data_IF_578633288382
#
_entry.id   IF_578633288382
#
_cell.length_a   1.000
_cell.length_b   1.000
_cell.length_c   1.000
_cell.angle_alpha   90.00
_cell.angle_beta   90.00
_cell.angle_gamma   90.00
#
_symmetry.space_group_name_H-M   'P 1'
#
loop_
_entity.id
_entity.type
_entity.pdbx_description
1 polymer ?
#
# COMPACT_ATOMS: atom_id res chain seq x y z
N UNK A 1 6.22 -22.06 30.75
CA UNK A 1 5.93 -21.96 29.03
C UNK A 1 5.18 -20.42 28.78
N UNK A 2 6.13 -20.14 27.34
CA UNK A 2 6.33 -18.59 26.86
C UNK A 2 5.00 -19.14 25.81
N UNK A 3 3.54 -18.32 26.02
CA UNK A 3 2.82 -18.65 25.12
C UNK A 3 3.32 -18.21 23.44
N UNK A 4 3.49 -18.34 22.89
CA UNK A 4 3.92 -17.99 21.36
C UNK A 4 2.67 -16.95 20.84
N UNK A 5 3.35 -15.99 19.93
CA UNK A 5 2.03 -15.23 19.33
C UNK A 5 1.55 -16.10 18.05
N UNK A 6 0.12 -16.02 17.86
CA UNK A 6 -0.69 -16.49 17.16
C UNK A 6 -0.28 -16.05 15.49
N UNK A 7 -1.18 -16.25 14.52
CA UNK A 7 -0.25 -15.55 12.89
C UNK A 7 -1.12 -14.41 13.11
N UNK A 8 -2.25 -14.17 13.48
CA UNK A 8 -3.30 -12.96 13.60
C UNK A 8 -2.62 -11.73 14.16
N UNK A 9 -1.66 -11.95 15.58
CA UNK A 9 -1.21 -11.28 16.50
C UNK A 9 0.18 -10.95 15.60
N UNK A 10 1.08 -11.50 15.29
CA UNK A 10 2.25 -10.99 14.06
C UNK A 10 1.61 -10.50 13.01
N UNK A 11 0.41 -10.72 12.34
CA UNK A 11 0.08 -9.66 11.46
C UNK A 11 -0.56 -8.81 11.76
N UNK A 12 -1.47 -8.68 12.80
CA UNK A 12 -1.70 -7.02 13.46
C UNK A 12 0.00 -6.26 13.71
N UNK A 13 0.54 -7.20 14.64
CA UNK A 13 1.30 -6.19 14.63
C UNK A 13 2.41 -5.52 13.35
N UNK A 14 2.11 -6.52 12.09
CA UNK A 14 3.29 -6.31 11.03
C UNK A 14 2.85 -4.70 10.00
N UNK A 15 0.65 -4.98 10.33
CA UNK A 15 0.11 -3.75 10.08
C UNK A 15 0.43 -2.49 10.45
N UNK A 16 0.86 -2.14 11.74
CA UNK A 16 0.93 -1.50 12.42
C UNK A 16 2.72 -0.30 11.36
N UNK A 17 3.19 -1.52 11.02
CA UNK A 17 4.52 -1.11 10.44
C UNK A 17 4.00 -0.48 8.95
N UNK A 18 3.12 -1.50 8.44
CA UNK A 18 2.66 -0.71 7.33
C UNK A 18 1.65 0.54 7.25
N UNK A 19 1.18 0.63 8.17
CA UNK A 19 0.51 2.19 8.89
C UNK A 19 1.07 3.22 8.42
N UNK A 20 2.51 3.15 9.15
CA UNK A 20 3.81 4.24 9.09
C UNK A 20 4.39 3.81 7.52
N UNK A 21 4.21 3.07 6.93
CA UNK A 21 5.03 3.35 5.74
C UNK A 21 4.12 3.90 5.14
N UNK A 22 3.18 4.00 4.91
CA UNK A 22 1.68 4.58 4.10
C UNK A 22 1.44 5.82 4.69
N UNK A 23 2.40 6.38 6.03
CA UNK A 23 1.85 7.78 6.55
C UNK A 23 0.17 7.74 7.06
N UNK A 24 -0.32 6.94 7.21
CA UNK A 24 -1.85 6.67 8.10
C UNK A 24 -1.36 7.00 9.30
N UNK A 25 -2.78 7.19 10.47
CA UNK A 25 -2.85 6.35 11.51
C UNK A 25 -2.70 5.59 11.34
N UNK A 26 -2.00 4.88 12.91
CA UNK A 26 -1.87 3.61 13.60
C UNK A 26 -3.84 2.90 13.72
N UNK A 27 -3.83 1.89 13.24
CA UNK A 27 -4.52 0.87 13.14
C UNK A 27 -4.93 0.85 12.09
N UNK A 28 -4.99 1.31 10.85
CA UNK A 28 -5.64 1.75 9.77
C UNK A 28 -6.00 0.87 8.83
N UNK A 29 -4.48 -0.05 8.71
CA UNK A 29 -4.97 -1.61 8.29
C UNK A 29 -5.96 -2.23 9.05
N UNK A 30 -5.76 -2.10 10.30
CA UNK A 30 -6.51 -3.11 11.41
C UNK A 30 -8.11 -2.58 11.08
N UNK A 31 -8.13 -1.49 11.38
CA UNK A 31 -9.98 -0.85 10.98
C UNK A 31 -10.06 -1.45 9.57
N UNK A 32 -9.32 -1.29 8.43
CA UNK A 32 -9.32 -1.59 6.93
C UNK A 32 -10.29 -3.27 7.10
N UNK A 33 -8.88 -3.90 8.05
CA UNK A 33 -9.17 -5.57 7.71
C UNK A 33 -10.86 -5.83 8.45
N UNK A 34 -11.51 -5.11 9.38
CA UNK A 34 -12.58 -5.19 10.40
C UNK A 34 -13.38 -4.61 9.51
N UNK A 35 -13.50 -3.55 8.40
CA UNK A 35 -14.77 -3.50 7.72
C UNK A 35 -14.49 -4.22 6.46
N UNK A 36 -13.30 -4.33 6.05
CA UNK A 36 -13.78 -5.93 4.83
C UNK A 36 -14.33 -7.15 5.49
N UNK A 37 -13.93 -7.87 6.63
CA UNK A 37 -15.08 -8.74 7.33
C UNK A 37 -16.56 -8.49 7.26
N UNK A 38 -16.76 -7.31 8.13
CA UNK A 38 -18.15 -7.01 7.66
C UNK A 38 -18.85 -6.94 6.31
N UNK A 39 -17.88 -6.47 5.48
CA UNK A 39 -18.66 -6.23 4.38
C UNK A 39 -18.58 -7.79 4.19
N UNK A 40 -17.45 -8.96 4.34
CA UNK A 40 -17.68 -10.20 3.75
C UNK A 40 -19.05 -10.62 4.32
N UNK A 41 -19.43 -10.60 5.82
CA UNK A 41 -20.10 -10.77 6.26
C UNK A 41 -21.37 -10.20 5.69
N UNK A 42 -21.95 -8.77 5.47
CA UNK A 42 -22.69 -8.80 4.79
C UNK A 42 -22.97 -9.15 3.42
N UNK A 43 -22.07 -9.85 2.52
CA UNK A 43 -22.39 -10.30 0.96
C UNK A 43 -22.52 -12.11 1.45
N UNK A 44 -22.70 -12.59 2.65
CA UNK A 44 -23.24 -13.82 3.10
C UNK A 44 -21.74 -14.58 2.58
N UNK A 45 -20.73 -14.41 2.53
CA UNK A 45 -18.85 -15.23 2.57
C UNK A 45 -18.94 -16.47 3.67
N UNK A 46 -18.80 -17.26 3.31
CA UNK A 46 -18.01 -18.68 4.05
C UNK A 46 -17.03 -17.92 5.18
N UNK A 47 -16.49 -18.94 5.90
CA UNK A 47 -15.83 -18.90 6.94
C UNK A 47 -14.35 -19.10 6.39
N UNK A 48 -13.90 -19.41 5.24
CA UNK A 48 -12.98 -19.33 4.63
C UNK A 48 -12.60 -18.03 3.72
N UNK A 49 -13.73 -17.72 3.03
CA UNK A 49 -13.18 -16.52 2.11
C UNK A 49 -13.50 -15.23 3.11
N UNK A 50 -14.05 -15.50 4.25
CA UNK A 50 -13.72 -14.26 5.22
C UNK A 50 -12.34 -14.26 6.21
N UNK A 51 -12.19 -15.20 6.20
CA UNK A 51 -10.26 -15.22 6.60
C UNK A 51 -9.84 -14.62 5.78
N UNK A 52 -10.14 -15.17 4.34
CA UNK A 52 -8.86 -14.49 3.03
C UNK A 52 -8.84 -13.14 3.20
N UNK A 53 -10.58 -12.53 3.14
CA UNK A 53 -10.52 -11.19 3.43
C UNK A 53 -9.97 -10.39 4.59
N UNK A 54 -9.67 -11.19 5.43
CA UNK A 54 -9.26 -10.72 6.66
C UNK A 54 -7.60 -10.78 6.60
N UNK A 55 -7.13 -11.70 6.21
CA UNK A 55 -5.52 -11.64 6.06
C UNK A 55 -4.65 -11.12 5.06
N UNK A 56 -5.31 -11.01 3.76
CA UNK A 56 -5.57 -10.25 2.61
C UNK A 56 -5.68 -8.88 2.78
N UNK A 57 -6.40 -8.01 3.84
CA UNK A 57 -6.34 -6.82 4.15
C UNK A 57 -5.19 -6.37 4.82
N UNK A 58 -4.75 -7.42 6.13
CA UNK A 58 -3.68 -6.66 7.17
C UNK A 58 -2.38 -6.64 6.26
N UNK A 59 -2.35 -7.71 4.88
CA UNK A 59 -0.65 -7.88 4.32
C UNK A 59 -0.81 -7.12 2.71
N UNK A 60 -2.41 -6.58 1.94
CA UNK A 60 -2.28 -5.98 1.10
C UNK A 60 -1.02 -4.95 0.60
N UNK A 61 -0.73 -4.26 1.50
CA UNK A 61 -0.02 -2.94 1.43
C UNK A 61 1.60 -2.65 2.14
N UNK A 62 2.15 -4.29 2.63
CA UNK A 62 3.55 -4.63 2.87
C UNK A 62 4.18 -4.17 1.22
N UNK A 63 4.08 -4.23 0.50
CA UNK A 63 4.72 -4.04 -0.62
C UNK A 63 5.41 -2.35 -0.57
N UNK A 64 4.29 -1.64 0.48
CA UNK A 64 4.94 -0.25 -0.14
C UNK A 64 6.24 -0.39 0.44
N UNK A 65 7.09 -0.75 1.08
CA UNK A 65 8.30 -0.49 1.60
C UNK A 65 9.33 -0.88 0.33
N UNK A 66 9.02 -1.99 -0.54
CA UNK A 66 9.31 -2.20 -1.57
C UNK A 66 9.86 -1.25 -2.54
N UNK A 67 9.02 0.03 -2.87
CA UNK A 67 8.77 0.67 -4.49
C UNK A 67 9.47 1.76 -3.36
N UNK A 68 9.64 2.42 -2.24
CA UNK A 68 10.03 3.31 -1.32
C UNK A 68 10.82 3.92 -2.16
N UNK A 69 11.82 3.30 -2.24
CA UNK A 69 13.62 3.89 -3.21
C UNK A 69 12.70 4.24 -4.21
N UNK A 70 12.57 3.94 -5.25
CA UNK A 70 11.89 4.38 -6.91
C UNK A 70 10.55 5.79 -6.40
N UNK A 71 9.64 5.67 -5.43
CA UNK A 71 9.33 6.63 -5.15
C UNK A 71 9.51 7.96 -4.78
N UNK A 72 11.24 8.15 -3.08
CA UNK A 72 11.22 8.75 -3.01
C UNK A 72 12.30 9.59 -3.99
N UNK A 73 12.81 8.91 -4.91
CA UNK A 73 13.70 9.25 -6.03
C UNK A 73 12.61 10.27 -6.64
N UNK A 74 11.12 10.00 -7.02
CA UNK A 74 10.31 11.20 -8.15
C UNK A 74 10.03 12.13 -7.05
N UNK A 75 9.43 11.63 -6.06
CA UNK A 75 8.71 12.39 -4.73
C UNK A 75 9.45 13.17 -3.47
N UNK A 76 10.60 12.65 -3.61
CA UNK A 76 11.39 13.23 -2.21
C UNK A 76 10.69 12.57 -1.08
N UNK A 77 9.75 12.83 -0.42
CA UNK A 77 9.18 12.44 0.73
C UNK A 77 7.78 11.10 0.02
N UNK A 78 8.44 10.06 0.45
CA UNK A 78 7.57 9.03 -0.51
C UNK A 78 6.02 8.55 0.53
N UNK A 79 6.55 9.34 1.86
CA UNK A 79 5.79 9.01 2.82
C UNK A 79 4.65 9.76 2.91
N UNK A 80 4.53 11.05 2.66
CA UNK A 80 3.82 12.32 2.82
C UNK A 80 3.24 12.20 1.08
N UNK A 81 4.05 11.58 0.48
CA UNK A 81 3.06 11.24 -0.84
C UNK A 81 2.37 10.00 -1.18
N UNK A 82 2.20 9.00 -0.16
CA UNK A 82 1.74 8.01 -0.19
C UNK A 82 0.35 8.26 1.31
N UNK A 83 0.61 9.23 2.02
CA UNK A 83 -0.68 9.30 2.61
C UNK A 83 -1.74 10.81 2.19
N UNK A 84 -1.05 11.20 0.87
CA UNK A 84 -1.77 12.33 0.45
C UNK A 84 -2.60 11.81 -0.38
N UNK A 85 -2.35 10.23 -1.16
CA UNK A 85 -3.10 9.53 -2.29
C UNK A 85 -4.64 9.00 -1.90
N UNK A 86 -4.46 8.79 -0.47
CA UNK A 86 -5.81 8.39 0.21
C UNK A 86 -6.88 9.69 0.28
N UNK A 87 -6.48 11.10 0.35
CA UNK A 87 -7.37 12.21 0.56
C UNK A 87 -8.01 12.38 -1.55
N UNK A 88 -7.50 12.11 -2.25
CA UNK A 88 -7.89 12.45 -3.28
C UNK A 88 -8.12 10.74 -4.12
N UNK A 89 -9.05 10.99 -5.48
CA UNK A 89 -9.30 10.00 -6.19
C UNK A 89 -8.07 9.77 -6.99
N UNK A 90 -7.89 8.95 -7.19
CA UNK A 90 -6.86 8.11 -8.02
C UNK A 90 -7.32 8.20 -9.48
N UNK A 91 -8.12 8.44 -9.95
CA UNK A 91 -8.36 8.89 -11.45
C UNK A 91 -8.39 10.49 -11.50
N UNK A 92 -8.40 10.73 -12.59
CA UNK A 92 -8.63 11.90 -13.62
C UNK A 92 -7.51 12.95 -12.70
N UNK A 93 -8.02 14.17 -12.81
CA UNK A 93 -7.48 15.51 -12.30
C UNK A 93 -6.53 15.75 -11.29
N UNK A 94 -7.84 15.06 -10.27
CA UNK A 94 -7.16 15.62 -8.78
C UNK A 94 -5.85 14.59 -8.38
N UNK A 95 -5.61 13.63 -9.49
CA UNK A 95 -4.92 12.49 -8.75
C UNK A 95 -3.31 13.33 -9.62
N UNK A 96 -3.79 13.51 -10.91
CA UNK A 96 -2.36 14.77 -11.45
C UNK A 96 -2.24 15.78 -10.65
N UNK A 97 -3.10 16.69 -10.31
CA UNK A 97 -2.55 17.35 -9.27
C UNK A 97 -1.40 17.20 -8.42
N UNK A 98 -2.01 15.99 -7.54
CA UNK A 98 -1.62 15.23 -6.79
C UNK A 98 -0.03 15.24 -6.79
N UNK A 99 0.19 14.78 -7.88
CA UNK A 99 1.17 14.08 -8.79
C UNK A 99 2.61 15.14 -8.96
N UNK A 100 1.87 16.14 -9.74
CA UNK A 100 2.63 17.33 -10.21
C UNK A 100 2.93 18.11 -8.82
N UNK A 101 2.60 18.29 -7.48
CA UNK A 101 2.44 18.75 -6.53
C UNK A 101 3.96 18.55 -5.67
N UNK A 102 3.71 17.12 -5.44
CA UNK A 102 4.70 16.34 -4.83
C UNK A 102 6.12 16.20 -5.94
N UNK A 103 6.30 15.70 -6.78
CA UNK A 103 7.26 15.87 -8.06
C UNK A 103 8.10 16.65 -7.65
N UNK A 104 9.45 16.08 -7.40
CA UNK A 104 10.83 17.07 -7.07
C UNK A 104 10.68 18.40 -6.32
N UNK A 105 9.79 17.93 -5.21
CA UNK A 105 9.35 18.90 -4.34
C UNK A 105 10.65 19.59 -3.10
N UNK A 106 11.91 18.43 -3.30
CA UNK A 106 12.94 19.14 -2.20
C UNK A 106 13.86 19.06 -3.33
N UNK A 107 13.78 19.80 -4.60
CA UNK A 107 14.31 19.85 -5.94
C UNK A 107 14.39 21.49 -6.21
N UNK A 108 15.52 21.94 -6.61
CA UNK A 108 15.36 23.28 -7.22
C UNK A 108 13.90 23.85 -8.60
N UNK A 109 14.05 24.78 -9.16
CA UNK A 109 12.86 24.57 -9.76
C UNK A 109 13.62 24.58 -10.99
N UNK A 110 14.20 24.78 -11.69
CA UNK A 110 14.63 24.23 -12.78
C UNK A 110 15.05 22.68 -12.86
N UNK A 111 15.45 21.84 -11.79
CA UNK A 111 15.70 20.59 -11.51
C UNK A 111 14.59 19.71 -11.66
N UNK A 112 13.56 20.54 -10.52
CA UNK A 112 11.83 19.86 -10.29
C UNK A 112 11.14 20.05 -11.89
N UNK A 113 11.09 20.72 -12.22
CA UNK A 113 10.66 20.60 -14.18
C UNK A 113 11.31 20.01 -14.93
N UNK A 114 12.20 19.63 -14.97
CA UNK A 114 12.98 18.52 -15.64
C UNK A 114 12.78 17.10 -14.88
N UNK A 115 12.70 17.30 -13.83
CA UNK A 115 11.99 15.41 -12.88
C UNK A 115 10.57 15.46 -13.22
N UNK A 116 9.75 16.72 -13.29
CA UNK A 116 7.99 16.31 -13.51
C UNK A 116 8.06 16.34 -15.15
N UNK A 117 8.88 16.61 -16.20
CA UNK A 117 8.65 16.30 -17.26
C UNK A 117 8.76 15.07 -17.78
N UNK A 118 9.64 13.90 -17.16
CA UNK A 118 10.65 13.09 -17.35
C UNK A 118 9.78 12.06 -16.49
N UNK A 119 9.32 12.63 -15.58
CA UNK A 119 8.01 11.92 -14.72
C UNK A 119 6.91 11.31 -15.71
N UNK A 120 6.13 12.66 -16.06
CA UNK A 120 4.93 12.62 -16.45
C UNK A 120 4.88 11.94 -17.83
N UNK A 121 6.17 11.92 -18.74
CA UNK A 121 6.35 11.59 -19.95
C UNK A 121 6.47 10.10 -19.96
N UNK A 122 6.34 9.19 -18.48
CA UNK A 122 6.47 7.81 -18.30
C UNK A 122 5.47 7.68 -17.49
N UNK A 123 4.27 8.28 -16.92
CA UNK A 123 3.33 8.19 -15.41
C UNK A 123 2.97 6.86 -16.19
N UNK A 124 2.04 6.31 -17.29
CA UNK A 124 1.63 5.37 -17.09
C UNK A 124 2.07 4.53 -16.59
N UNK A 125 3.25 3.86 -17.20
CA UNK A 125 4.07 2.64 -17.38
C UNK A 125 4.40 2.59 -15.96
N UNK A 126 4.76 3.87 -15.08
CA UNK A 126 5.41 3.69 -13.60
C UNK A 126 4.88 3.30 -13.13
N UNK A 127 3.25 3.77 -12.87
CA UNK A 127 2.04 4.05 -12.09
C UNK A 127 2.23 2.07 -12.41
N UNK A 128 1.97 1.59 -13.48
CA UNK A 128 1.67 -0.20 -13.35
C UNK A 128 2.98 -0.79 -12.43
N UNK A 129 3.86 -0.21 -13.02
CA UNK A 129 5.16 -1.13 -12.33
C UNK A 129 5.19 -1.10 -10.46
N UNK A 130 5.01 0.27 -10.43
CA UNK A 130 4.36 0.63 -9.16
C UNK A 130 3.44 -0.31 -8.45
N UNK A 131 2.07 -0.60 -8.82
CA UNK A 131 1.19 -1.75 -8.17
C UNK A 131 1.45 -3.31 -8.51
N UNK A 132 2.23 -3.57 -9.47
CA UNK A 132 2.77 -4.72 -10.23
C UNK A 132 3.86 -4.78 -8.67
N UNK A 133 4.70 -4.16 -8.38
CA UNK A 133 5.76 -4.07 -7.22
C UNK A 133 4.97 -4.49 -5.71
N UNK A 134 3.45 -3.91 -5.60
CA UNK A 134 3.29 -3.93 -4.49
C UNK A 134 2.72 -5.38 -4.69
N UNK A 135 1.45 -6.05 -5.33
CA UNK A 135 1.31 -7.06 -5.12
C UNK A 135 2.24 -8.27 -5.18
N UNK A 136 3.40 -8.43 -6.19
CA UNK A 136 4.06 -9.26 -6.33
C UNK A 136 4.56 -9.34 -4.32
N UNK A 137 5.04 -7.82 -4.34
CA UNK A 137 5.62 -8.29 -2.30
C UNK A 137 4.57 -8.46 -1.13
N UNK A 138 3.06 -7.88 -2.00
CA UNK A 138 2.09 -8.88 -0.35
C UNK A 138 2.32 -10.20 -0.86
N UNK A 139 1.73 -10.82 -2.56
CA UNK A 139 2.15 -12.54 -2.64
C UNK A 139 2.95 -13.74 -2.24
N UNK A 140 4.50 -12.59 -2.40
CA UNK A 140 5.68 -13.93 -1.45
C UNK A 140 5.70 -13.64 0.36
N UNK A 141 5.29 -12.81 0.71
CA UNK A 141 4.56 -12.82 1.90
C UNK A 141 3.45 -13.66 2.06
N UNK A 142 2.77 -13.51 1.94
CA UNK A 142 1.60 -14.54 2.23
C UNK A 142 1.99 -15.76 2.02
N UNK A 143 2.93 -16.16 0.71
CA UNK A 143 3.28 -17.78 0.49
C UNK A 143 4.33 -17.77 2.02
N UNK A 144 5.23 -16.92 1.93
CA UNK A 144 6.24 -16.90 3.52
C UNK A 144 5.71 -17.44 4.78
N UNK A 145 4.40 -16.90 4.96
CA UNK A 145 3.80 -16.86 6.22
C UNK A 145 2.33 -17.98 6.26
N UNK A 146 2.28 -18.66 5.25
CA UNK A 146 1.61 -20.08 4.50
C UNK A 146 0.11 -19.15 4.75
N UNK A 147 -0.13 -18.22 3.97
CA UNK A 147 -1.61 -17.75 4.26
C UNK A 147 -2.32 -18.30 3.34
N UNK A 148 -1.54 -18.97 2.34
CA UNK A 148 -3.21 -20.05 1.07
C UNK A 148 -2.85 -19.43 0.46
N UNK A 149 -3.24 -19.65 -1.27
CA UNK A 149 -3.38 -19.43 -2.29
C UNK A 149 -4.05 -18.35 -2.56
N UNK A 150 -5.61 -18.12 -2.32
CA UNK A 150 -6.14 -17.56 -1.71
C UNK A 150 -6.01 -15.87 -1.46
N UNK A 151 -5.03 -15.96 -0.49
CA UNK A 151 -4.66 -14.69 0.16
C UNK A 151 -3.21 -13.67 -0.84
N UNK A 152 -3.08 -15.24 -1.86
CA UNK A 152 -1.56 -14.29 -2.12
C UNK A 152 -2.12 -14.29 -4.28
N UNK A 153 -3.21 -14.63 -3.91
CA UNK A 153 -3.39 -14.65 -5.73
C UNK A 153 -4.21 -13.40 -6.07
#
# INVERSE_FOLDING_TARGET
MAVQPSRAEVLAALSLAIDLGLGQPMEHMLRSALLATRLADWLGLDEEQRATTYYATLVAWIGCHADSHELARWFGDDIAFRAATYRVNWTGLPFLRLLATHVGRDKAPLARGVLAAVFLAGVRGRMVALIHSHCTSAARLADRLGLGGAVRD
#
